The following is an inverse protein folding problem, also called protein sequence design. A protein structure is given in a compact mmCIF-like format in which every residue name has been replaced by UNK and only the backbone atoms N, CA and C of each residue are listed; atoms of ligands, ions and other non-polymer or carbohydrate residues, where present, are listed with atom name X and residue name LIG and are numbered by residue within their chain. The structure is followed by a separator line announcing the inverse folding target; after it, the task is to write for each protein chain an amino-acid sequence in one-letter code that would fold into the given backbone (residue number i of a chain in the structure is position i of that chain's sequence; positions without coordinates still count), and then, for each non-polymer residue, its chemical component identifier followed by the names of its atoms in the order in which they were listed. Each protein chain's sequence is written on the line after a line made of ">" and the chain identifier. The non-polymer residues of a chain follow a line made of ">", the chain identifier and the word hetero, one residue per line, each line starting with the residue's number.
data_IF_464014122111
#
_entry.id   IF_464014122111
#
_cell.length_a   1.000
_cell.length_b   1.000
_cell.length_c   1.000
_cell.angle_alpha   90.00
_cell.angle_beta   90.00
_cell.angle_gamma   90.00
#
_symmetry.space_group_name_H-M   'P 1'
#
loop_
_entity.id
_entity.type
_entity.pdbx_description
1 polymer ?
#
# COMPACT_ATOMS: atom_id res chain seq x y z
N UNK A 1 5.82 -35.72 33.38
CA UNK A 1 6.67 -36.12 34.15
C UNK A 1 6.80 -36.77 32.93
N UNK A 2 7.69 -37.32 31.87
CA UNK A 2 9.44 -37.84 32.52
C UNK A 2 10.64 -36.81 33.03
N UNK A 3 11.16 -36.68 34.09
CA UNK A 3 12.41 -36.84 33.99
C UNK A 3 13.51 -37.89 32.79
N UNK A 4 14.48 -36.96 32.28
CA UNK A 4 15.71 -37.89 32.19
C UNK A 4 16.74 -36.90 32.60
N UNK A 5 17.93 -37.56 33.27
CA UNK A 5 19.76 -36.72 33.68
C UNK A 5 19.82 -37.79 33.12
N UNK A 6 21.24 -37.12 32.30
CA UNK A 6 22.52 -37.87 32.37
C UNK A 6 23.48 -36.67 31.44
N UNK A 7 24.87 -36.86 32.02
CA UNK A 7 25.98 -36.14 32.54
C UNK A 7 26.38 -36.10 31.06
N UNK A 8 27.13 -34.46 31.58
CA UNK A 8 28.60 -34.14 29.99
C UNK A 8 29.03 -35.23 29.81
N UNK A 9 29.63 -35.43 28.28
CA UNK A 9 30.84 -36.04 27.53
C UNK A 9 31.11 -34.97 26.54
N UNK A 10 32.23 -34.36 26.62
CA UNK A 10 32.80 -33.51 25.90
C UNK A 10 33.02 -34.22 24.54
N UNK A 11 33.39 -32.88 23.24
CA UNK A 11 34.05 -32.83 22.06
C UNK A 11 33.34 -33.62 20.95
N UNK A 12 32.97 -32.96 20.12
CA UNK A 12 32.76 -32.75 18.52
C UNK A 12 32.68 -31.54 18.11
N UNK A 13 33.32 -31.85 17.26
CA UNK A 13 33.21 -30.33 16.01
C UNK A 13 31.85 -30.80 15.20
N UNK A 14 31.17 -29.76 14.93
CA UNK A 14 30.02 -29.80 13.80
C UNK A 14 30.47 -28.90 12.10
N UNK A 15 30.35 -29.48 11.06
CA UNK A 15 31.11 -28.64 9.84
C UNK A 15 29.78 -28.81 9.52
N UNK A 16 28.93 -27.84 9.50
CA UNK A 16 27.50 -27.53 8.67
C UNK A 16 26.83 -28.58 8.63
N UNK A 17 25.85 -27.74 8.54
CA UNK A 17 24.10 -28.50 8.79
C UNK A 17 23.50 -27.59 7.47
N UNK A 18 22.74 -28.31 6.21
CA UNK A 18 21.69 -27.66 5.42
C UNK A 18 20.40 -28.21 5.60
N UNK A 19 19.71 -27.06 5.76
CA UNK A 19 18.17 -27.05 5.38
C UNK A 19 17.66 -26.45 4.08
N UNK A 20 16.84 -27.75 3.78
CA UNK A 20 16.39 -28.08 2.16
C UNK A 20 15.14 -27.73 2.36
N UNK A 21 14.10 -26.52 2.33
CA UNK A 21 12.79 -26.40 2.26
C UNK A 21 11.71 -26.69 0.86
N UNK A 22 11.51 -27.60 0.51
CA UNK A 22 10.94 -28.28 -0.47
C UNK A 22 9.21 -27.83 -0.63
N UNK A 23 8.64 -26.40 -0.94
CA UNK A 23 7.03 -26.25 -1.02
C UNK A 23 6.19 -27.33 -1.64
N UNK A 24 5.62 -27.76 -1.32
CA UNK A 24 3.99 -28.53 -1.76
C UNK A 24 2.94 -27.87 -1.05
N UNK A 25 2.36 -27.41 -1.98
CA UNK A 25 0.34 -26.53 -2.41
C UNK A 25 0.19 -27.44 -1.52
N UNK A 26 -0.72 -27.05 -0.43
CA UNK A 26 -2.41 -27.88 0.27
C UNK A 26 -3.09 -26.83 0.50
N UNK A 27 -4.50 -26.92 0.49
CA UNK A 27 -5.37 -26.27 1.26
C UNK A 27 -5.89 -26.59 2.64
N UNK A 28 -6.15 -26.09 3.62
CA UNK A 28 -7.61 -25.98 4.38
C UNK A 28 -6.52 -25.62 6.27
N UNK A 29 -7.40 -25.37 7.22
CA UNK A 29 -7.24 -24.36 7.84
C UNK A 29 -6.69 -25.20 8.88
N UNK A 30 -6.02 -24.23 10.30
CA UNK A 30 -6.04 -24.48 11.24
C UNK A 30 -5.02 -25.04 12.13
N UNK A 31 -3.78 -24.17 12.90
CA UNK A 31 -2.52 -24.83 13.37
C UNK A 31 -1.19 -25.86 13.08
N UNK A 32 -0.28 -25.20 12.14
CA UNK A 32 0.77 -25.35 11.86
C UNK A 32 1.56 -25.62 13.37
N UNK A 33 1.65 -26.71 13.90
CA UNK A 33 2.70 -27.66 14.46
C UNK A 33 3.71 -28.02 13.80
N UNK A 34 4.93 -27.00 13.64
CA UNK A 34 6.19 -27.49 13.22
C UNK A 34 7.04 -28.52 13.80
N UNK A 35 6.63 -29.79 13.69
CA UNK A 35 7.87 -31.20 13.83
C UNK A 35 9.00 -31.04 13.11
N UNK A 36 10.45 -30.09 13.96
CA UNK A 36 11.62 -30.39 13.36
C UNK A 36 11.90 -31.97 13.96
N UNK A 37 12.60 -32.50 12.96
CA UNK A 37 13.25 -34.15 12.74
C UNK A 37 14.49 -33.47 12.74
N UNK A 38 15.35 -34.07 13.77
CA UNK A 38 16.99 -33.50 13.37
C UNK A 38 17.48 -35.08 13.26
N UNK A 39 18.16 -35.78 12.17
CA UNK A 39 18.59 -37.05 11.64
C UNK A 39 20.19 -37.07 11.63
N UNK A 40 20.84 -37.90 12.64
CA UNK A 40 22.32 -37.83 12.60
C UNK A 40 22.69 -39.06 12.05
N UNK A 41 23.21 -39.07 11.08
CA UNK A 41 23.89 -40.81 10.72
C UNK A 41 25.51 -40.58 11.57
N UNK A 42 25.33 -41.68 12.25
CA UNK A 42 27.20 -42.39 12.70
C UNK A 42 27.30 -43.38 11.89
N UNK A 43 28.72 -43.63 11.19
CA UNK A 43 29.44 -44.20 11.02
C UNK A 43 30.38 -44.29 11.70
N UNK A 44 30.03 -45.80 12.35
CA UNK A 44 31.18 -46.44 13.21
C UNK A 44 30.62 -47.91 13.57
N UNK A 45 32.16 -48.91 12.47
CA UNK A 45 31.75 -50.29 12.91
C UNK A 45 32.35 -50.60 14.22
N UNK A 46 31.50 -51.74 14.79
CA UNK A 46 31.79 -52.29 16.19
C UNK A 46 31.16 -52.05 17.39
N UNK A 47 30.18 -53.15 17.87
CA UNK A 47 29.77 -53.30 19.34
C UNK A 47 28.57 -52.42 19.91
N UNK A 48 27.62 -52.67 20.60
CA UNK A 48 26.42 -52.87 21.09
C UNK A 48 25.29 -51.57 20.63
N UNK A 49 24.17 -52.39 20.47
CA UNK A 49 23.03 -51.41 20.67
C UNK A 49 22.41 -50.38 19.76
N UNK A 50 21.14 -50.54 19.68
CA UNK A 50 20.19 -48.83 19.26
C UNK A 50 19.75 -48.34 19.89
N UNK A 51 20.29 -47.01 20.78
CA UNK A 51 19.39 -46.25 21.33
C UNK A 51 19.50 -44.49 20.58
N UNK A 52 17.82 -44.21 20.13
CA UNK A 52 17.86 -42.83 19.58
C UNK A 52 17.88 -42.47 20.85
N UNK A 53 18.32 -40.95 20.96
CA UNK A 53 17.99 -39.82 21.88
C UNK A 53 17.41 -38.65 21.19
N UNK A 54 16.05 -38.40 21.50
CA UNK A 54 15.63 -36.81 20.76
C UNK A 54 16.02 -35.75 22.05
N UNK A 55 16.58 -34.94 21.19
CA UNK A 55 16.59 -33.50 21.87
C UNK A 55 15.47 -32.74 21.23
N UNK A 56 14.71 -32.39 22.02
CA UNK A 56 13.32 -31.06 21.57
C UNK A 56 14.12 -29.83 22.30
N UNK A 57 14.55 -29.35 20.94
CA UNK A 57 14.93 -27.47 20.83
C UNK A 57 13.37 -27.19 20.56
N UNK A 58 12.83 -26.56 21.40
CA UNK A 58 11.21 -25.91 20.85
C UNK A 58 11.76 -24.04 20.50
N UNK A 59 11.31 -24.09 19.08
CA UNK A 59 11.54 -22.67 18.67
C UNK A 59 10.24 -22.27 18.38
N UNK A 60 10.03 -21.26 19.08
CA UNK A 60 8.52 -20.36 18.77
C UNK A 60 8.61 -19.34 17.52
N UNK A 61 8.25 -20.35 16.38
CA UNK A 61 8.91 -19.66 14.76
C UNK A 61 7.68 -18.18 14.66
N UNK A 62 6.49 -18.27 16.01
CA UNK A 62 5.52 -17.48 15.92
C UNK A 62 5.99 -15.69 15.44
N UNK A 63 7.10 -15.75 16.53
CA UNK A 63 7.18 -14.42 16.37
C UNK A 63 8.44 -14.09 15.83
N UNK A 64 9.15 -14.96 14.85
CA UNK A 64 10.45 -14.77 14.18
C UNK A 64 9.85 -14.42 12.79
N UNK A 65 8.26 -14.69 12.69
CA UNK A 65 7.63 -14.35 11.05
C UNK A 65 6.91 -13.17 11.10
N UNK A 66 6.61 -12.75 12.34
CA UNK A 66 6.26 -11.21 12.54
C UNK A 66 7.49 -10.11 12.17
N UNK A 67 8.48 -10.17 12.28
CA UNK A 67 9.37 -9.18 12.04
C UNK A 67 9.90 -9.09 10.56
N UNK A 68 9.99 -10.27 9.72
CA UNK A 68 10.20 -10.40 8.06
C UNK A 68 9.88 -10.89 7.02
N UNK A 69 8.20 -10.71 7.04
CA UNK A 69 7.43 -10.75 5.81
C UNK A 69 7.28 -9.76 4.34
N UNK A 70 8.79 -9.50 4.01
CA UNK A 70 9.30 -9.01 2.33
C UNK A 70 10.93 -9.94 1.93
N UNK A 71 11.21 -10.72 2.45
CA UNK A 71 11.54 -11.45 1.39
C UNK A 71 11.75 -13.31 2.43
N UNK A 72 11.80 -13.70 0.58
CA UNK A 72 11.29 -15.34 -0.02
C UNK A 72 12.17 -16.36 0.71
N UNK A 73 13.28 -15.76 1.98
CA UNK A 73 14.40 -17.40 2.96
C UNK A 73 14.36 -16.32 4.28
N UNK A 74 14.72 -16.97 5.17
CA UNK A 74 15.85 -16.62 6.11
C UNK A 74 16.86 -17.73 6.65
N UNK A 75 18.22 -17.10 6.26
CA UNK A 75 19.08 -17.88 6.20
C UNK A 75 20.25 -17.53 7.60
N UNK A 76 19.62 -18.68 8.47
CA UNK A 76 20.78 -18.11 9.96
C UNK A 76 21.95 -19.36 9.62
N UNK A 77 22.85 -18.58 9.79
CA UNK A 77 24.31 -18.84 9.71
C UNK A 77 24.32 -19.21 11.19
N UNK A 78 24.77 -20.30 11.40
CA UNK A 78 25.05 -20.55 12.82
C UNK A 78 26.89 -20.61 12.75
N UNK A 79 27.71 -19.53 13.37
CA UNK A 79 28.93 -19.51 13.40
C UNK A 79 29.59 -20.18 14.68
N UNK A 80 30.95 -20.34 14.87
CA UNK A 80 31.72 -20.91 16.14
C UNK A 80 30.48 -20.96 17.20
N UNK A 81 30.49 -22.17 17.63
CA UNK A 81 30.30 -22.44 19.23
C UNK A 81 31.45 -22.52 19.94
N UNK A 82 32.43 -21.43 20.19
CA UNK A 82 33.21 -21.40 21.40
C UNK A 82 33.19 -19.85 21.90
N UNK A 83 32.84 -19.73 23.37
CA UNK A 83 32.81 -18.90 24.06
C UNK A 83 31.72 -17.60 24.42
N UNK A 84 30.56 -17.54 25.30
CA UNK A 84 29.86 -16.59 26.16
C UNK A 84 29.27 -15.43 25.27
N UNK A 85 28.87 -15.38 23.86
CA UNK A 85 28.66 -14.71 22.82
C UNK A 85 27.98 -15.92 21.64
N UNK A 86 26.65 -15.13 21.25
CA UNK A 86 25.73 -15.58 19.94
C UNK A 86 25.54 -14.49 19.32
N UNK A 87 26.40 -14.62 18.17
CA UNK A 87 26.17 -13.75 16.94
C UNK A 87 25.62 -14.55 15.69
N UNK A 88 24.50 -13.65 15.45
CA UNK A 88 23.66 -13.87 14.22
C UNK A 88 23.57 -13.15 13.01
N UNK A 89 24.48 -13.07 11.87
CA UNK A 89 24.31 -12.33 10.39
C UNK A 89 23.21 -12.30 9.81
N UNK A 90 22.66 -11.51 8.83
CA UNK A 90 22.45 -11.17 8.10
C UNK A 90 22.50 -10.59 6.71
N UNK A 91 22.13 -10.99 6.00
CA UNK A 91 22.81 -10.62 4.48
C UNK A 91 22.66 -8.82 3.83
N UNK A 92 22.10 -8.33 4.81
CA UNK A 92 22.62 -6.74 4.58
C UNK A 92 24.01 -6.49 5.72
N UNK A 93 24.80 -7.42 6.35
CA UNK A 93 25.72 -6.51 7.06
C UNK A 93 25.07 -6.24 8.43
N UNK A 94 24.08 -6.66 9.13
CA UNK A 94 24.40 -6.45 10.27
C UNK A 94 23.83 -7.61 11.00
N UNK A 95 24.95 -7.09 12.29
CA UNK A 95 25.16 -8.93 13.29
C UNK A 95 24.52 -8.37 14.51
N UNK A 96 23.39 -9.12 15.02
CA UNK A 96 23.14 -9.22 16.69
C UNK A 96 24.15 -10.20 17.93
N UNK A 97 24.74 -9.12 18.62
CA UNK A 97 25.29 -10.41 19.34
C UNK A 97 24.22 -9.84 20.59
N UNK A 98 24.48 -11.26 21.35
CA UNK A 98 23.90 -11.53 22.80
C UNK A 98 24.97 -11.83 23.47
N UNK A 99 24.72 -11.98 25.06
CA UNK A 99 25.70 -11.53 26.17
C UNK A 99 24.75 -12.91 26.86
N UNK A 100 25.02 -14.21 27.32
CA UNK A 100 24.72 -15.25 28.11
C UNK A 100 25.47 -14.80 29.69
N UNK A 101 24.82 -14.16 30.30
CA UNK A 101 25.03 -14.17 31.84
C UNK A 101 24.27 -15.37 32.55
N UNK A 102 24.56 -16.04 33.41
CA UNK A 102 24.43 -17.39 33.95
C UNK A 102 23.48 -17.47 33.87
N UNK A 103 22.93 -18.91 33.08
CA UNK A 103 21.59 -19.73 33.30
C UNK A 103 21.41 -19.52 35.09
N UNK A 104 20.38 -19.12 35.52
CA UNK A 104 19.60 -19.02 36.45
C UNK A 104 18.03 -19.40 36.41
N UNK A 105 17.30 -20.72 36.41
CA UNK A 105 15.60 -20.62 36.22
C UNK A 105 15.10 -19.26 36.76
N UNK A 106 15.03 -17.97 35.54
CA UNK A 106 13.61 -17.50 35.08
C UNK A 106 13.47 -17.33 33.75
N UNK A 107 12.39 -17.72 32.89
CA UNK A 107 11.97 -17.83 31.63
C UNK A 107 11.55 -16.18 31.66
N UNK A 108 12.02 -15.29 30.76
CA UNK A 108 12.05 -13.84 30.46
C UNK A 108 11.82 -13.81 28.98
N UNK A 109 10.75 -13.65 28.80
CA UNK A 109 10.27 -13.48 26.99
C UNK A 109 10.59 -11.71 26.66
N UNK A 110 11.84 -12.00 26.17
CA UNK A 110 12.03 -10.23 25.08
C UNK A 110 11.77 -10.01 23.77
N UNK A 111 10.79 -8.93 23.96
CA UNK A 111 10.22 -8.94 22.96
C UNK A 111 11.15 -8.19 22.30
N UNK A 112 12.15 -8.07 21.57
CA UNK A 112 13.00 -7.72 20.58
C UNK A 112 12.05 -6.94 19.15
N UNK A 113 11.89 -5.71 19.18
CA UNK A 113 11.57 -4.25 17.95
C UNK A 113 12.55 -4.61 17.20
N UNK A 114 13.14 -4.79 15.76
CA UNK A 114 13.89 -4.56 15.00
C UNK A 114 13.19 -3.17 14.31
N UNK A 115 13.67 -2.10 14.83
CA UNK A 115 12.94 -0.91 13.60
C UNK A 115 14.29 -0.73 12.85
N UNK A 116 14.00 -1.41 11.50
CA UNK A 116 14.90 -1.29 10.17
C UNK A 116 14.16 0.21 9.83
N UNK A 117 14.77 1.42 9.96
CA UNK A 117 14.63 2.78 9.68
C UNK A 117 15.37 2.52 8.14
N UNK A 118 14.25 2.09 6.90
CA UNK A 118 14.53 2.32 5.87
C UNK A 118 13.46 4.05 5.66
N UNK A 119 15.10 4.53 4.87
CA UNK A 119 14.83 5.78 4.67
C UNK A 119 14.19 6.24 3.45
N UNK A 120 13.01 6.26 4.00
CA UNK A 120 11.69 6.20 2.95
C UNK A 120 12.12 7.71 2.08
N UNK A 121 11.99 7.60 1.13
CA UNK A 121 12.17 9.30 0.26
C UNK A 121 10.77 9.52 -0.38
N UNK A 122 10.61 10.73 0.16
CA UNK A 122 9.75 11.69 -0.22
C UNK A 122 10.00 11.94 -1.89
N UNK A 123 8.77 11.39 -2.50
CA UNK A 123 8.20 11.14 -3.89
C UNK A 123 7.71 12.76 -3.87
N UNK A 124 6.22 13.05 -3.27
CA UNK A 124 4.86 13.90 -3.30
C UNK A 124 5.00 14.35 -1.73
N UNK A 125 4.97 15.26 -1.65
CA UNK A 125 4.72 16.13 -0.59
C UNK A 125 3.28 17.47 -0.72
N UNK A 126 2.34 17.01 -0.51
CA UNK A 126 1.39 18.12 -0.31
C UNK A 126 1.01 18.63 1.25
N UNK A 127 0.85 20.55 0.67
CA UNK A 127 0.94 20.89 1.92
C UNK A 127 -0.40 21.95 1.87
N UNK A 128 -1.03 22.39 3.48
CA UNK A 128 -2.39 23.07 3.27
C UNK A 128 -3.05 23.01 1.78
N UNK A 129 -3.04 22.14 1.13
CA UNK A 129 -3.45 22.18 -0.51
C UNK A 129 -5.46 22.37 -0.30
N UNK A 130 -5.47 23.62 -0.73
CA UNK A 130 -6.82 24.18 -0.84
C UNK A 130 -7.58 23.93 -2.09
N UNK A 131 -8.56 23.37 -2.76
CA UNK A 131 -9.00 23.67 -4.11
C UNK A 131 -10.83 24.04 -3.92
N UNK A 132 -11.53 25.23 -3.63
CA UNK A 132 -12.56 25.77 -4.51
C UNK A 132 -12.85 26.07 -5.68
N UNK A 133 -14.31 25.35 -5.55
CA UNK A 133 -15.01 25.95 -6.84
C UNK A 133 -15.75 26.71 -6.74
N UNK A 134 -16.08 27.96 -7.39
CA UNK A 134 -16.90 29.42 -7.65
C UNK A 134 -18.12 28.52 -8.18
N UNK A 135 -18.96 29.18 -7.68
CA UNK A 135 -20.58 29.05 -7.85
C UNK A 135 -21.26 30.46 -8.42
N UNK A 136 -21.31 30.91 -9.85
CA UNK A 136 -21.44 31.40 -10.76
C UNK A 136 -23.15 31.59 -10.90
N UNK A 137 -23.55 33.22 -10.37
CA UNK A 137 -25.07 33.15 -10.74
C UNK A 137 -25.44 34.74 -11.62
N UNK A 138 -26.14 34.47 -12.38
CA UNK A 138 -26.45 35.72 -12.77
C UNK A 138 -25.76 35.25 -14.60
N UNK A 139 -26.24 36.81 -15.14
CA UNK A 139 -25.54 36.80 -16.50
C UNK A 139 -24.14 37.11 -16.45
N UNK A 140 -23.68 38.15 -15.89
CA UNK A 140 -22.71 38.97 -15.68
C UNK A 140 -21.67 37.69 -14.72
N UNK A 141 -21.93 36.53 -14.71
CA UNK A 141 -21.40 35.29 -13.94
C UNK A 141 -20.67 36.01 -12.37
N UNK A 142 -21.11 36.38 -11.66
CA UNK A 142 -20.34 36.62 -10.34
C UNK A 142 -20.50 35.86 -9.39
N UNK A 143 -19.63 35.66 -9.06
CA UNK A 143 -19.44 34.65 -7.82
C UNK A 143 -20.02 34.66 -6.38
N UNK A 144 -20.77 33.93 -6.06
CA UNK A 144 -21.47 34.00 -4.98
C UNK A 144 -21.27 33.46 -3.69
N UNK A 145 -20.57 32.15 -3.91
CA UNK A 145 -20.36 31.21 -2.93
C UNK A 145 -19.21 30.22 -3.43
N UNK A 146 -18.70 29.13 -2.64
CA UNK A 146 -17.72 28.59 -2.95
C UNK A 146 -17.85 27.09 -2.34
N UNK A 147 -17.62 26.03 -3.38
CA UNK A 147 -17.60 24.59 -3.22
C UNK A 147 -16.31 24.55 -2.58
N UNK A 148 -16.39 24.04 -1.58
CA UNK A 148 -14.87 23.63 -0.74
C UNK A 148 -14.43 21.95 -0.96
N UNK A 149 -14.44 21.62 -2.49
CA UNK A 149 -13.87 20.17 -2.29
C UNK A 149 -12.58 20.01 -1.90
N UNK A 150 -11.94 20.61 -1.59
CA UNK A 150 -10.36 19.63 -0.83
C UNK A 150 -9.98 21.65 0.15
N UNK A 151 -10.40 21.05 1.29
CA UNK A 151 -9.53 22.07 2.15
C UNK A 151 -9.09 22.00 3.33
N UNK A 152 -7.77 22.49 2.79
CA UNK A 152 -6.22 22.37 3.65
C UNK A 152 -5.86 20.99 4.10
N UNK A 153 -6.01 20.02 3.18
CA UNK A 153 -4.96 18.79 3.12
C UNK A 153 -3.26 18.61 3.18
N UNK A 154 -2.85 17.84 4.14
CA UNK A 154 -1.41 18.11 3.90
C UNK A 154 -1.17 16.17 4.05
N UNK A 155 0.06 15.74 3.16
CA UNK A 155 0.32 14.28 3.08
C UNK A 155 1.62 13.99 2.68
N UNK A 156 2.04 13.21 2.73
CA UNK A 156 3.32 12.65 1.87
C UNK A 156 2.91 11.32 1.07
N UNK A 157 3.93 11.16 -0.14
CA UNK A 157 3.73 10.04 -0.64
C UNK A 157 5.40 9.40 -0.79
N UNK A 158 5.61 7.98 -0.03
CA UNK A 158 7.07 7.98 -0.76
C UNK A 158 7.42 6.96 -1.73
N UNK A 159 8.50 7.35 -2.14
CA UNK A 159 9.07 6.09 -3.41
C UNK A 159 9.26 5.09 -3.16
N UNK A 160 8.03 4.20 -4.55
CA UNK A 160 7.39 2.53 -4.29
C UNK A 160 6.32 2.52 -3.87
N UNK A 161 5.66 3.56 -3.09
CA UNK A 161 4.63 3.45 -2.35
C UNK A 161 3.29 3.24 -2.62
N UNK A 162 2.18 2.66 -2.95
CA UNK A 162 1.03 3.13 -2.71
C UNK A 162 0.36 3.63 -1.43
N UNK A 163 -0.19 4.45 -1.54
CA UNK A 163 -1.14 5.47 -0.56
C UNK A 163 -2.42 5.87 -1.39
N UNK A 164 -3.16 5.25 -0.50
CA UNK A 164 -4.48 5.14 -1.38
C UNK A 164 -5.29 6.53 -0.47
N UNK A 165 -6.29 7.21 -0.82
CA UNK A 165 -7.35 7.89 -0.65
C UNK A 165 -8.82 7.23 -0.78
N UNK A 166 -9.32 7.52 0.34
CA UNK A 166 -10.76 6.74 0.51
C UNK A 166 -11.35 7.42 1.24
N UNK A 167 -12.80 7.43 0.81
CA UNK A 167 -14.00 8.09 0.98
C UNK A 167 -15.16 8.04 0.72
N UNK A 168 -16.62 8.47 1.21
CA UNK A 168 -17.50 8.09 0.42
C UNK A 168 -17.61 9.54 -1.26
N UNK A 169 -18.92 9.31 -1.73
CA UNK A 169 -18.81 9.95 -3.15
C UNK A 169 -18.63 11.63 -3.00
N UNK A 170 -18.32 12.14 -3.96
CA UNK A 170 -18.09 14.17 -3.42
C UNK A 170 -17.08 14.58 -2.40
N UNK A 171 -16.28 13.68 -1.66
CA UNK A 171 -15.60 13.91 -0.34
C UNK A 171 -14.09 14.46 -0.53
N UNK A 172 -13.79 14.67 -2.07
CA UNK A 172 -12.77 15.53 -2.67
C UNK A 172 -11.58 14.45 -3.21
N UNK A 173 -11.85 12.95 -3.44
CA UNK A 173 -10.69 12.31 -3.51
C UNK A 173 -10.12 12.73 -5.23
N UNK A 174 -10.99 12.23 -6.05
CA UNK A 174 -10.41 12.69 -7.50
C UNK A 174 -10.01 14.35 -7.67
N UNK A 175 -10.82 15.22 -6.95
CA UNK A 175 -10.26 16.52 -6.94
C UNK A 175 -9.06 16.51 -6.50
N UNK A 176 -8.52 15.64 -5.50
CA UNK A 176 -7.39 16.07 -5.20
C UNK A 176 -6.14 15.48 -6.10
N UNK A 177 -6.68 14.26 -6.52
CA UNK A 177 -5.47 14.02 -7.61
C UNK A 177 -5.43 15.01 -8.84
N UNK A 178 -6.76 15.62 -9.39
CA UNK A 178 -6.58 16.28 -10.65
C UNK A 178 -5.73 17.58 -10.48
N UNK A 179 -6.12 18.39 -9.08
CA UNK A 179 -4.94 19.28 -8.97
C UNK A 179 -3.46 18.65 -7.95
N UNK A 180 -3.19 17.70 -8.35
CA UNK A 180 -2.20 17.32 -7.93
C UNK A 180 -1.37 17.19 -9.70
N UNK A 181 -2.18 16.66 -10.30
CA UNK A 181 -1.53 16.51 -12.02
C UNK A 181 -1.51 17.91 -12.37
N UNK A 182 -2.43 19.39 -11.73
CA UNK A 182 -2.72 20.67 -12.27
C UNK A 182 -3.36 20.29 -13.76
N UNK A 183 -4.45 19.48 -13.67
CA UNK A 183 -5.63 19.58 -14.28
C UNK A 183 -6.63 20.60 -13.67
N UNK A 184 -6.73 20.31 -12.51
CA UNK A 184 -7.25 21.82 -11.73
C UNK A 184 -6.50 22.65 -11.28
N UNK A 185 -6.86 23.65 -11.32
CA UNK A 185 -5.64 24.80 -10.42
C UNK A 185 -6.15 24.86 -9.26
N UNK A 186 -4.82 24.82 -7.93
CA UNK A 186 -5.10 25.20 -6.83
C UNK A 186 -5.41 26.28 -6.16
N UNK A 187 -6.68 26.66 -5.34
CA UNK A 187 -6.58 27.72 -4.67
C UNK A 187 -5.58 28.03 -3.91
N UNK A 188 -4.52 27.08 -3.11
CA UNK A 188 -3.64 27.69 -2.42
C UNK A 188 -3.21 26.14 -1.70
N UNK A 189 -2.08 26.51 -1.04
CA UNK A 189 -0.88 25.09 -0.83
C UNK A 189 0.35 25.19 -1.69
N UNK A 190 0.98 23.97 -1.25
CA UNK A 190 1.70 23.57 -2.44
C UNK A 190 1.90 22.44 -3.10
N UNK A 191 2.61 21.53 -3.89
CA UNK A 191 2.51 20.41 -4.22
C UNK A 191 4.15 20.27 -4.66
N UNK A 192 4.71 19.36 -3.78
CA UNK A 192 5.98 19.16 -3.91
C UNK A 192 6.51 18.29 -4.46
N UNK A 193 6.95 17.50 -5.94
CA UNK A 193 7.23 16.71 -6.50
C UNK A 193 8.76 16.87 -6.53
N UNK A 194 9.71 16.00 -6.31
CA UNK A 194 11.15 15.65 -6.25
C UNK A 194 11.73 16.96 -6.26
N UNK A 195 11.68 17.56 -5.00
CA UNK A 195 11.75 19.05 -4.64
C UNK A 195 11.46 19.97 -5.33
N UNK A 196 10.72 19.72 -6.43
CA UNK A 196 9.82 21.20 -6.96
C UNK A 196 8.21 21.38 -6.69
N UNK A 197 7.86 22.32 -6.45
CA UNK A 197 6.65 22.88 -6.30
C UNK A 197 5.86 23.11 -7.39
N UNK A 198 5.00 22.04 -8.03
CA UNK A 198 4.70 21.81 -9.45
C UNK A 198 4.01 23.10 -9.50
N UNK A 199 3.49 23.67 -8.91
CA UNK A 199 2.02 25.23 -8.60
C UNK A 199 3.14 26.16 -9.52
N UNK A 200 4.60 26.36 -8.68
CA UNK A 200 4.98 27.59 -9.41
C UNK A 200 6.34 26.91 -10.73
N UNK A 201 5.77 26.26 -11.32
CA UNK A 201 6.32 25.98 -12.45
C UNK A 201 5.41 26.76 -13.63
N UNK A 202 6.04 27.27 -14.59
CA UNK A 202 5.20 27.23 -15.90
C UNK A 202 5.10 26.45 -16.86
N UNK A 203 4.13 26.56 -17.93
CA UNK A 203 3.65 25.69 -18.94
C UNK A 203 4.96 24.83 -19.35
N UNK A 204 6.55 25.30 -19.56
CA UNK A 204 7.59 24.57 -20.62
C UNK A 204 8.02 23.56 -19.45
N UNK A 205 7.79 24.17 -18.26
CA UNK A 205 8.69 23.27 -17.07
C UNK A 205 7.48 22.32 -17.40
N UNK A 206 6.05 22.61 -16.33
CA UNK A 206 5.04 21.85 -16.64
C UNK A 206 4.73 20.51 -17.25
N UNK A 207 5.05 20.51 -18.58
CA UNK A 207 5.10 19.35 -19.29
C UNK A 207 6.37 19.14 -19.58
N UNK A 208 7.41 19.24 -19.26
CA UNK A 208 8.42 17.88 -18.83
C UNK A 208 8.38 16.91 -17.78
N UNK A 209 7.47 17.41 -16.50
CA UNK A 209 6.94 16.84 -15.29
C UNK A 209 5.95 15.87 -15.30
N UNK A 210 5.00 16.28 -16.63
CA UNK A 210 3.97 15.34 -16.95
C UNK A 210 4.20 13.81 -17.53
N UNK A 211 5.55 13.64 -18.12
CA UNK A 211 5.90 12.37 -18.52
C UNK A 211 6.04 11.80 -16.89
N UNK A 212 6.60 11.99 -15.53
CA UNK A 212 6.58 11.37 -14.43
C UNK A 212 5.18 11.38 -13.43
N UNK A 213 4.63 11.79 -14.24
CA UNK A 213 3.12 11.97 -13.45
C UNK A 213 2.07 11.85 -14.28
N UNK A 214 1.54 10.28 -14.11
CA UNK A 214 0.58 9.93 -14.71
C UNK A 214 -0.96 9.55 -14.01
N UNK A 215 -1.92 9.43 -15.20
CA UNK A 215 -3.09 9.15 -14.57
C UNK A 215 -4.10 8.10 -15.56
N UNK A 216 -4.50 7.30 -14.46
CA UNK A 216 -5.68 6.15 -15.01
C UNK A 216 -7.31 6.37 -14.68
N UNK A 217 -7.53 6.77 -15.40
CA UNK A 217 -9.25 7.93 -15.26
C UNK A 217 -10.05 6.31 -14.94
N UNK A 218 -11.53 6.92 -14.28
CA UNK A 218 -12.19 5.79 -14.01
C UNK A 218 -13.06 5.43 -15.41
N UNK A 219 -13.33 5.70 -16.37
CA UNK A 219 -13.39 6.01 -17.84
C UNK A 219 -12.46 5.42 -18.45
N UNK A 220 -12.18 3.98 -19.06
CA UNK A 220 -11.14 3.52 -19.85
C UNK A 220 -11.45 4.21 -21.30
N UNK A 221 -13.12 3.93 -21.66
CA UNK A 221 -13.33 4.38 -22.86
C UNK A 221 -12.80 6.24 -22.99
N UNK A 222 -13.80 6.81 -22.53
CA UNK A 222 -13.60 8.38 -22.55
C UNK A 222 -12.80 8.89 -22.33
N UNK A 223 -11.06 8.09 -21.83
CA UNK A 223 -9.72 8.19 -21.85
C UNK A 223 -9.18 7.66 -23.23
N UNK A 224 -10.28 6.95 -23.84
CA UNK A 224 -9.54 6.63 -25.52
C UNK A 224 -10.08 7.36 -26.20
N UNK A 225 -8.98 7.81 -27.27
CA UNK A 225 -9.87 7.98 -28.51
C UNK A 225 -10.11 6.67 -29.30
N UNK A 226 -11.28 6.85 -29.88
CA UNK A 226 -11.80 5.65 -30.72
C UNK A 226 -11.95 5.85 -32.03
N UNK A 227 -10.82 6.95 -32.53
CA UNK A 227 -10.80 6.78 -33.88
C UNK A 227 -9.72 6.38 -33.97
N UNK A 228 -8.65 6.54 -32.97
CA UNK A 228 -7.10 5.62 -33.10
C UNK A 228 -7.18 4.26 -33.34
N UNK A 229 -5.99 3.69 -33.52
CA UNK A 229 -6.17 2.27 -32.55
C UNK A 229 -4.85 2.22 -31.56
N UNK A 230 -5.01 1.61 -30.96
CA UNK A 230 -4.27 1.36 -29.76
C UNK A 230 -2.65 1.82 -29.95
N UNK A 231 -2.32 0.76 -30.89
CA UNK A 231 -1.15 1.37 -31.50
C UNK A 231 -0.68 2.78 -31.56
N UNK A 232 -1.60 3.77 -32.42
CA UNK A 232 -1.40 5.22 -32.43
C UNK A 232 -1.54 5.73 -30.74
N UNK A 233 -2.29 5.44 -30.12
CA UNK A 233 -2.74 6.24 -29.04
C UNK A 233 -1.39 5.94 -27.98
N UNK A 234 -0.67 4.84 -27.72
CA UNK A 234 0.52 4.43 -27.12
C UNK A 234 1.73 4.95 -27.94
N UNK A 235 1.99 4.91 -29.02
CA UNK A 235 3.08 5.93 -29.77
C UNK A 235 2.57 6.90 -29.65
N UNK A 236 1.32 7.93 -29.57
CA UNK A 236 1.66 9.25 -29.68
C UNK A 236 1.93 9.86 -28.21
N UNK A 237 1.82 9.16 -27.10
CA UNK A 237 1.98 9.65 -25.59
C UNK A 237 3.76 9.61 -26.01
N UNK A 238 4.54 8.36 -26.37
CA UNK A 238 5.53 7.99 -26.62
C UNK A 238 6.20 9.34 -27.34
N UNK A 239 5.68 9.79 -28.19
CA UNK A 239 6.08 10.61 -29.29
C UNK A 239 5.61 12.09 -28.47
N UNK A 240 5.07 12.64 -27.95
CA UNK A 240 4.65 13.73 -26.85
C UNK A 240 5.64 14.15 -25.84
N UNK A 241 6.10 13.26 -25.48
CA UNK A 241 6.99 12.78 -24.31
C UNK A 241 8.50 12.50 -24.69
N UNK A 242 8.69 12.51 -25.88
CA UNK A 242 10.47 12.42 -26.75
C UNK A 242 10.94 11.23 -25.93
N UNK A 243 10.15 10.05 -25.46
CA UNK A 243 10.18 8.31 -24.80
C UNK A 243 11.54 7.46 -25.72
N UNK A 244 11.26 7.67 -27.08
CA UNK A 244 12.29 7.02 -27.66
C UNK A 244 12.30 7.72 -29.00
N UNK A 245 13.11 7.10 -30.10
CA UNK A 245 13.04 7.93 -31.32
C UNK A 245 11.76 6.99 -32.85
N UNK A 246 11.42 7.70 -33.21
CA UNK A 246 10.05 7.05 -34.00
C UNK A 246 10.57 5.44 -34.60
N UNK A 247 11.53 5.07 -34.77
CA UNK A 247 11.35 4.04 -35.88
C UNK A 247 11.69 2.60 -34.56
N UNK A 248 11.53 2.83 -32.93
CA UNK A 248 11.74 2.38 -32.16
C UNK A 248 10.07 2.30 -31.52
N UNK A 249 9.79 3.20 -31.54
CA UNK A 249 8.52 2.97 -30.86
C UNK A 249 7.66 1.59 -31.03
N UNK A 250 7.14 1.55 -32.06
CA UNK A 250 6.27 0.15 -32.78
C UNK A 250 6.97 -0.87 -31.66
N UNK A 251 8.44 -1.39 -31.60
CA UNK A 251 8.98 -2.15 -30.81
C UNK A 251 8.46 -2.11 -29.17
N UNK A 252 8.51 -0.92 -28.86
CA UNK A 252 7.96 -0.47 -27.35
C UNK A 252 6.88 -0.72 -27.25
N UNK A 253 5.97 -0.55 -28.09
CA UNK A 253 4.26 -0.45 -28.09
C UNK A 253 3.82 -1.82 -27.93
N UNK A 254 4.84 -2.80 -28.88
CA UNK A 254 4.39 -4.42 -28.70
C UNK A 254 4.96 -4.62 -26.83
N UNK A 255 5.85 -4.92 -27.02
CA UNK A 255 6.36 -5.23 -25.72
C UNK A 255 5.49 -4.28 -24.27
N UNK A 256 4.91 -3.47 -24.92
CA UNK A 256 4.37 -2.87 -23.43
C UNK A 256 2.67 -3.54 -23.16
N UNK A 257 2.27 -3.61 -24.41
CA UNK A 257 0.84 -4.53 -24.85
C UNK A 257 1.31 -6.02 -23.84
N UNK A 258 2.45 -6.55 -24.37
CA UNK A 258 2.45 -7.94 -23.69
C UNK A 258 2.47 -7.80 -22.33
N UNK A 259 3.42 -6.08 -21.64
CA UNK A 259 3.42 -6.32 -19.81
C UNK A 259 2.07 -6.15 -19.59
N UNK A 260 0.80 -5.63 -20.29
CA UNK A 260 -0.35 -5.42 -19.47
C UNK A 260 -1.16 -6.66 -20.27
N UNK A 261 -1.12 -7.53 -20.44
CA UNK A 261 -1.03 -9.33 -20.91
C UNK A 261 -2.40 -8.70 -22.50
N UNK A 262 -1.77 -8.22 -23.10
CA UNK A 262 -2.65 -7.84 -24.52
C UNK A 262 -1.33 -8.28 -25.56
N UNK A 263 -2.49 -8.83 -26.59
CA UNK A 263 -1.65 -9.55 -27.59
C UNK A 263 -0.70 -8.59 -28.42
N UNK A 264 0.20 -8.99 -29.50
CA UNK A 264 0.64 -7.99 -30.12
C UNK A 264 -0.02 -7.62 -31.14
N UNK A 265 -0.93 -8.24 -32.07
CA UNK A 265 -2.16 -8.15 -33.06
C UNK A 265 -3.02 -6.49 -32.51
N UNK A 266 -3.23 -6.58 -30.66
CA UNK A 266 -3.86 -4.97 -30.69
C UNK A 266 -3.08 -4.20 -31.15
N UNK A 267 -2.25 -3.61 -31.26
CA UNK A 267 -1.23 -2.45 -32.14
C UNK A 267 -2.27 -2.38 -33.30
N UNK A 268 -3.03 -3.08 -34.08
CA UNK A 268 -3.75 -2.53 -35.34
C UNK A 268 -5.07 -2.60 -34.66
N UNK A 269 -5.64 -2.89 -33.78
CA UNK A 269 -7.29 -2.75 -33.34
C UNK A 269 -7.72 -1.25 -32.64
N UNK A 270 -8.76 -1.14 -32.33
CA UNK A 270 -9.03 -0.03 -31.89
C UNK A 270 -10.10 -0.25 -30.52
N UNK A 271 -9.77 0.71 -29.57
CA UNK A 271 -10.83 0.45 -28.27
C UNK A 271 -11.57 -0.42 -28.41
N UNK A 272 -12.57 0.24 -29.39
CA UNK A 272 -14.27 -0.16 -29.31
C UNK A 272 -14.36 -1.99 -29.66
N UNK A 273 -12.85 -2.05 -29.90
CA UNK A 273 -12.80 -4.24 -30.26
C UNK A 273 -12.58 -4.90 -28.93
N UNK A 274 -12.39 -3.72 -27.59
CA UNK A 274 -11.84 -4.50 -26.58
C UNK A 274 -12.79 -4.61 -25.58
N UNK A 275 -12.90 -5.36 -24.52
CA UNK A 275 -13.83 -5.46 -23.54
C UNK A 275 -13.29 -4.43 -22.43
N UNK A 276 -14.24 -3.91 -21.09
CA UNK A 276 -13.75 -2.86 -20.61
C UNK A 276 -12.49 -3.03 -19.70
N UNK A 277 -12.11 -4.72 -19.63
CA UNK A 277 -10.80 -4.78 -18.24
C UNK A 277 -9.82 -4.73 -19.30
N UNK A 278 -10.20 -4.84 -20.98
CA UNK A 278 -9.11 -4.80 -21.61
C UNK A 278 -8.66 -3.10 -21.95
N UNK A 279 -9.69 -2.90 -22.23
CA UNK A 279 -9.33 -1.24 -22.29
C UNK A 279 -8.77 -0.16 -21.02
N UNK A 280 -9.33 -0.92 -19.78
CA UNK A 280 -8.62 -0.85 -18.62
C UNK A 280 -6.71 -1.00 -18.75
N UNK A 281 -6.47 -2.21 -19.30
CA UNK A 281 -4.90 -2.35 -19.18
C UNK A 281 -4.38 -1.62 -20.58
N UNK A 282 -5.32 -1.42 -21.38
CA UNK A 282 -4.52 -0.13 -22.77
C UNK A 282 -4.36 1.38 -21.86
N UNK A 283 -5.23 1.33 -21.37
CA UNK A 283 -5.11 2.71 -20.46
C UNK A 283 -4.25 3.14 -19.23
N UNK A 284 -3.73 1.58 -18.76
CA UNK A 284 -2.56 1.54 -18.17
C UNK A 284 -1.23 1.41 -18.77
N UNK A 285 -1.27 0.67 -19.93
CA UNK A 285 -0.57 0.59 -21.32
C UNK A 285 0.02 2.27 -21.41
N UNK A 286 -0.95 2.99 -21.41
CA UNK A 286 -0.73 4.69 -21.97
C UNK A 286 -0.01 5.45 -20.81
N UNK A 287 -0.14 5.06 -19.76
CA UNK A 287 0.35 5.78 -18.40
C UNK A 287 1.96 5.00 -18.43
N UNK A 288 1.75 3.80 -18.58
CA UNK A 288 3.58 3.11 -18.31
C UNK A 288 4.16 3.61 -20.04
N UNK A 289 3.81 4.61 -21.40
CA UNK A 289 4.99 4.21 -21.88
C UNK A 289 5.76 5.36 -22.33
N UNK A 290 5.30 6.28 -21.09
CA UNK A 290 6.53 7.64 -20.98
C UNK A 290 7.45 7.52 -19.47
N UNK A 291 7.29 5.59 -19.19
CA UNK A 291 7.95 5.37 -17.77
C UNK A 291 7.62 6.61 -16.90
N UNK A 292 6.18 6.75 -16.61
CA UNK A 292 6.48 7.20 -14.70
C UNK A 292 6.85 7.27 -13.28
N UNK A 293 7.03 7.86 -12.70
CA UNK A 293 7.09 8.05 -11.18
C UNK A 293 6.38 7.83 -10.24
N UNK A 294 5.07 8.39 -11.12
CA UNK A 294 3.89 8.44 -9.84
C UNK A 294 2.66 8.30 -11.09
N UNK A 295 1.91 7.52 -10.39
CA UNK A 295 0.63 7.36 -11.38
C UNK A 295 -0.61 7.24 -10.40
N UNK A 296 -1.52 8.34 -10.74
CA UNK A 296 -2.67 8.45 -10.04
C UNK A 296 -3.76 7.26 -10.36
N UNK A 297 -4.40 6.91 -9.66
CA UNK A 297 -5.16 5.68 -10.28
C UNK A 297 -6.58 6.27 -9.63
N UNK A 298 -7.65 7.06 -10.62
CA UNK A 298 -8.97 7.65 -10.08
C UNK A 298 -10.06 7.06 -10.51
N UNK A 299 -10.29 5.80 -9.42
CA UNK A 299 -11.31 5.04 -9.19
C UNK A 299 -10.86 3.99 -10.58
N UNK A 300 -9.97 3.93 -10.74
CA UNK A 300 -9.27 3.18 -12.20
C UNK A 300 -9.96 1.27 -12.17
N UNK A 301 -10.78 0.99 -11.33
CA UNK A 301 -10.98 -0.88 -11.37
C UNK A 301 -12.98 -0.27 -11.02
N UNK A 302 -13.40 0.88 -10.90
CA UNK A 302 -14.98 0.83 -10.20
C UNK A 302 -15.89 0.67 -10.79
N UNK A 303 -15.50 0.51 -12.40
CA UNK A 303 -16.35 0.13 -13.69
C UNK A 303 -16.52 -1.58 -13.80
N UNK A 304 -15.62 -2.33 -13.23
CA UNK A 304 -15.01 -3.37 -13.76
C UNK A 304 -15.82 -4.80 -12.71
N UNK A 305 -16.35 -5.91 -13.59
CA UNK A 305 -16.35 -6.87 -12.83
C UNK A 305 -15.80 -7.32 -11.72
N UNK A 306 -16.40 -7.87 -10.74
CA UNK A 306 -15.27 -8.20 -9.36
C UNK A 306 -14.20 -9.05 -10.00
N UNK A 307 -14.05 -10.01 -10.71
CA UNK A 307 -13.05 -10.57 -11.06
C UNK A 307 -12.03 -10.30 -11.75
N UNK A 308 -12.64 -9.06 -13.12
CA UNK A 308 -11.52 -8.38 -13.80
C UNK A 308 -10.69 -7.28 -12.80
N UNK A 309 -11.90 -6.90 -12.39
CA UNK A 309 -11.08 -5.97 -10.91
C UNK A 309 -9.75 -6.66 -10.12
N UNK A 310 -10.25 -7.86 -9.97
CA UNK A 310 -8.83 -8.79 -9.22
C UNK A 310 -7.73 -9.04 -9.96
N UNK A 311 -7.99 -9.14 -11.33
CA UNK A 311 -6.90 -8.92 -12.28
C UNK A 311 -6.20 -7.67 -12.50
N UNK A 312 -6.75 -7.06 -12.41
CA UNK A 312 -6.07 -5.25 -12.81
C UNK A 312 -5.41 -4.83 -11.59
N UNK A 313 -5.51 -5.12 -10.47
CA UNK A 313 -5.22 -4.75 -8.83
C UNK A 313 -3.71 -5.80 -8.85
N UNK A 314 -4.16 -6.87 -9.27
CA UNK A 314 -2.91 -8.15 -9.38
C UNK A 314 -1.98 -7.22 -10.37
N UNK A 315 -2.34 -6.84 -11.77
CA UNK A 315 -1.61 -6.56 -12.47
C UNK A 315 -0.80 -5.00 -12.17
N UNK A 316 -1.43 -4.40 -11.74
CA UNK A 316 -1.09 -2.81 -10.90
C UNK A 316 0.31 -3.46 -10.11
N UNK A 317 0.12 -4.21 -8.92
CA UNK A 317 1.02 -4.78 -8.39
C UNK A 317 2.33 -4.88 -8.82
N UNK A 318 1.68 -6.10 -9.54
CA UNK A 318 3.18 -6.77 -10.67
C UNK A 318 4.10 -5.35 -11.12
N UNK A 319 3.42 -4.07 -12.05
CA UNK A 319 3.93 -3.17 -12.50
C UNK A 319 4.67 -2.25 -11.58
N UNK A 320 4.18 -2.42 -9.91
CA UNK A 320 5.40 -1.53 -9.45
C UNK A 320 6.62 -2.31 -8.98
N UNK A 321 6.24 -3.37 -8.48
CA UNK A 321 7.66 -4.23 -7.79
C UNK A 321 8.63 -4.08 -9.45
N UNK A 322 7.68 -4.30 -10.87
CA UNK A 322 9.15 -4.44 -11.78
C UNK A 322 9.39 -3.36 -12.57
N UNK A 323 8.83 -2.40 -12.04
CA UNK A 323 9.13 -0.83 -12.67
C UNK A 323 9.24 0.07 -11.37
N UNK A 324 9.39 -0.18 -10.35
CA UNK A 324 9.65 0.89 -9.21
C UNK A 324 8.65 1.89 -9.03
N UNK A 325 6.96 2.03 -9.22
CA UNK A 325 6.48 2.81 -9.44
C UNK A 325 5.49 3.02 -7.91
N UNK A 326 5.46 4.23 -7.98
CA UNK A 326 4.78 4.61 -7.26
C UNK A 326 3.07 5.22 -7.17
N UNK A 327 2.32 4.83 -6.56
CA UNK A 327 0.77 5.47 -6.83
C UNK A 327 0.26 5.65 -5.80
N UNK A 328 -0.67 6.85 -5.96
CA UNK A 328 -1.89 7.45 -5.60
C UNK A 328 -3.48 6.81 -6.00
N UNK A 329 -3.46 6.18 -4.94
CA UNK A 329 -4.76 4.79 -5.51
C UNK A 329 -6.07 5.66 -5.00
N UNK A 330 -7.06 6.08 -5.76
CA UNK A 330 -8.51 6.99 -4.99
C UNK A 330 -9.42 5.88 -5.31
N UNK A 331 -9.96 5.89 -4.22
CA UNK A 331 -11.56 4.51 -4.49
C UNK A 331 -12.55 4.92 -3.36
N UNK A 332 -13.30 4.16 -3.50
CA UNK A 332 -14.15 4.49 -2.64
C UNK A 332 -14.76 3.38 -2.03
N UNK A 333 -13.97 2.04 -2.34
CA UNK A 333 -14.20 0.55 -2.21
C UNK A 333 -13.35 0.41 -1.35
N UNK A 334 -13.58 0.03 -0.19
CA UNK A 334 -12.34 -0.43 1.29
C UNK A 334 -12.06 -1.97 1.12
N UNK A 335 -12.49 -2.72 0.45
CA UNK A 335 -12.22 -3.96 -0.14
C UNK A 335 -10.67 -4.17 -1.02
N UNK A 336 -10.89 -2.67 -2.09
CA UNK A 336 -9.89 -3.20 -3.24
C UNK A 336 -8.14 -2.32 -2.24
N UNK A 337 -8.64 -1.12 -2.00
CA UNK A 337 -7.66 -0.72 -0.74
C UNK A 337 -7.26 -1.58 -0.12
N UNK A 338 -7.91 -2.59 0.84
CA UNK A 338 -6.82 -3.14 1.74
C UNK A 338 -6.22 -4.15 0.62
N UNK A 339 -6.48 -4.51 -0.92
CA UNK A 339 -5.47 -5.27 -1.22
C UNK A 339 -4.16 -4.57 -1.79
N UNK A 340 -4.63 -3.60 -2.04
CA UNK A 340 -3.16 -2.78 -3.04
C UNK A 340 -2.56 -1.63 -2.54
N UNK A 341 -2.70 -1.11 -0.58
CA UNK A 341 -2.30 0.00 -0.32
C UNK A 341 -1.29 -0.22 1.05
N UNK A 342 -0.08 0.32 1.09
CA UNK A 342 0.74 0.46 1.90
C UNK A 342 0.10 1.32 3.41
N UNK A 343 -0.09 2.43 2.74
CA UNK A 343 -0.88 3.57 3.70
C UNK A 343 -2.41 3.77 2.48
N UNK A 344 -2.88 4.55 4.21
CA UNK A 344 -4.66 4.77 3.79
C UNK A 344 -4.77 6.02 4.54
N UNK A 345 -5.92 7.19 3.57
CA UNK A 345 -5.93 8.63 3.91
C UNK A 345 -7.27 8.17 3.74
N UNK A 346 -8.31 9.02 4.96
CA UNK A 346 -9.67 8.83 4.89
C UNK A 346 -10.00 9.99 4.45
N UNK A 347 -10.80 10.49 3.49
CA UNK A 347 -11.11 11.58 3.53
C UNK A 347 -12.52 12.16 4.02
N UNK A 348 -13.06 12.85 4.45
CA UNK A 348 -14.16 13.28 4.63
C UNK A 348 -14.88 14.96 4.52
N UNK A 349 -15.45 15.27 3.59
CA UNK A 349 -15.98 16.47 3.18
C UNK A 349 -14.74 17.55 2.93
N UNK A 350 -13.87 16.72 2.12
CA UNK A 350 -12.32 17.69 1.53
C UNK A 350 -11.83 17.93 2.59
N UNK A 351 -11.84 17.04 3.42
CA UNK A 351 -10.42 17.17 4.75
C UNK A 351 -10.05 15.67 5.10
N UNK A 352 -8.60 15.64 5.62
CA UNK A 352 -8.15 14.32 5.56
C UNK A 352 -9.01 14.04 7.27
N UNK A 353 -9.44 13.20 7.94
CA UNK A 353 -9.77 12.77 9.00
C UNK A 353 -8.85 11.44 9.78
N UNK A 354 -8.68 10.68 9.27
CA UNK A 354 -7.33 10.04 9.10
C UNK A 354 -6.59 9.55 8.62
N UNK A 355 -5.18 9.22 8.92
CA UNK A 355 -4.18 8.32 8.03
C UNK A 355 -3.69 7.54 8.94
N UNK A 356 -3.26 6.06 8.18
CA UNK A 356 -2.62 5.23 8.92
C UNK A 356 -2.46 4.10 7.93
N UNK A 357 -1.08 3.43 8.19
CA UNK A 357 -0.49 1.87 7.67
C UNK A 357 -2.24 1.20 7.66
N UNK A 358 -1.92 0.32 6.54
CA UNK A 358 -3.19 -0.43 6.28
C UNK A 358 -3.48 -1.34 7.73
N UNK A 359 -2.48 -2.02 7.94
CA UNK A 359 -2.87 -2.96 9.45
C UNK A 359 -3.41 -2.06 10.06
N UNK A 360 -2.75 -0.87 10.35
CA UNK A 360 -3.24 -0.12 11.87
C UNK A 360 -4.87 0.41 11.40
N UNK A 361 -4.70 1.07 10.31
CA UNK A 361 -6.27 1.23 9.72
C UNK A 361 -7.86 0.04 9.89
N UNK A 362 -7.17 -0.59 9.86
CA UNK A 362 -8.41 -2.07 9.29
C UNK A 362 -7.86 -2.57 10.63
N UNK A 363 -7.27 -3.14 11.53
CA UNK A 363 -7.45 -3.53 12.91
C UNK A 363 -8.28 -2.75 13.87
N UNK A 364 -7.60 -1.28 13.76
CA UNK A 364 -7.51 -0.35 14.95
C UNK A 364 -7.69 0.96 14.87
N UNK A 365 -9.30 1.41 14.15
CA UNK A 365 -9.78 2.44 13.18
C UNK A 365 -10.31 3.20 14.83
N UNK A 366 -9.78 5.01 14.69
CA UNK A 366 -9.67 5.57 15.42
C UNK A 366 -11.33 6.59 15.29
N UNK A 367 -10.74 6.84 14.35
CA UNK A 367 -12.07 7.80 13.97
C UNK A 367 -13.46 7.26 13.64
N UNK A 368 -14.46 7.78 14.32
CA UNK A 368 -15.55 7.48 13.95
C UNK A 368 -16.31 7.04 12.70
N UNK A 369 -16.12 7.72 11.59
CA UNK A 369 -15.97 7.77 10.40
C UNK A 369 -15.37 6.62 9.92
N UNK A 370 -14.38 6.13 10.37
CA UNK A 370 -13.30 5.41 9.56
C UNK A 370 -14.18 4.13 10.10
N UNK A 371 -14.08 4.01 11.37
CA UNK A 371 -15.29 3.04 11.59
C UNK A 371 -16.54 2.36 11.33
N UNK A 372 -16.60 3.59 11.01
CA UNK A 372 -18.44 3.53 10.33
C UNK A 372 -18.41 3.03 9.15
N UNK A 373 -17.42 3.03 8.12
CA UNK A 373 -16.89 2.96 6.70
C UNK A 373 -16.36 1.50 7.03
N UNK A 374 -15.57 1.42 7.65
CA UNK A 374 -14.85 -0.19 7.82
C UNK A 374 -15.97 -1.11 8.17
N UNK A 375 -16.79 -0.89 8.98
CA UNK A 375 -18.13 -1.82 9.51
C UNK A 375 -19.23 -2.29 8.55
N UNK A 376 -19.14 -1.03 7.21
CA UNK A 376 -19.81 -1.58 6.18
C UNK A 376 -19.14 -2.93 5.34
N UNK A 377 -18.14 -3.26 5.64
CA UNK A 377 -16.96 -4.30 4.28
C UNK A 377 -17.60 -5.82 5.03
N UNK A 378 -18.33 -6.43 4.14
CA UNK A 378 -18.39 -7.88 4.38
C UNK A 378 -17.71 -8.89 4.79
N UNK A 379 -17.26 -9.00 6.15
CA UNK A 379 -16.37 -9.90 6.17
C UNK A 379 -16.75 -11.58 6.34
N UNK A 380 -15.35 -12.25 5.28
CA UNK A 380 -16.08 -13.73 5.26
C UNK A 380 -15.39 -14.66 6.48
N UNK A 381 -15.21 -14.44 7.51
CA UNK A 381 -14.98 -15.36 8.85
C UNK A 381 -16.66 -15.40 9.24
N UNK A 382 -16.97 -16.76 8.64
CA UNK A 382 -18.30 -17.46 9.49
C UNK A 382 -18.30 -17.29 11.18
N UNK A 383 -19.08 -16.99 11.48
CA UNK A 383 -19.58 -16.76 12.51
C UNK A 383 -19.33 -15.51 13.66
N UNK A 384 -18.51 -14.87 12.93
CA UNK A 384 -18.82 -13.14 14.00
C UNK A 384 -19.43 -12.27 13.25
N UNK A 385 -20.94 -11.57 13.23
CA UNK A 385 -21.45 -10.43 12.32
C UNK A 385 -20.68 -9.75 13.21
N UNK A 386 -20.02 -8.89 12.37
CA UNK A 386 -19.68 -7.43 12.84
C UNK A 386 -21.11 -6.45 12.82
N UNK A 387 -21.15 -6.02 14.02
CA UNK A 387 -22.12 -5.12 14.05
C UNK A 387 -21.88 -4.25 12.86
N UNK A 388 -23.08 -3.76 12.15
CA UNK A 388 -23.15 -2.75 11.40
C UNK A 388 -23.26 -1.41 12.01
N UNK A 389 -22.59 -0.32 11.54
CA UNK A 389 -22.60 1.01 12.46
C UNK A 389 -23.00 2.22 11.44
N UNK A 390 -24.41 2.13 11.36
CA UNK A 390 -25.47 2.85 10.67
C UNK A 390 -25.64 4.51 11.06
N UNK A 391 -24.67 5.13 9.82
CA UNK A 391 -24.92 6.73 10.15
C UNK A 391 -25.69 7.17 9.60
N UNK A 392 -26.30 7.77 10.70
CA UNK A 392 -28.05 8.45 10.84
C UNK A 392 -27.66 9.59 9.63
N UNK A 393 -28.64 10.25 9.01
CA UNK A 393 -28.95 11.54 8.52
C UNK A 393 -27.95 12.04 7.19
N UNK A 394 -28.51 12.64 5.92
CA UNK A 394 -27.24 12.91 5.18
C UNK A 394 -26.50 13.35 5.02
N UNK A 395 -25.39 12.76 4.05
CA UNK A 395 -24.08 13.98 3.59
C UNK A 395 -24.67 15.36 3.74
N UNK A 396 -23.68 16.18 4.73
CA UNK A 396 -23.70 17.76 4.27
C UNK A 396 -23.60 17.85 3.30
N UNK A 397 -23.91 19.04 2.37
CA UNK A 397 -23.64 19.85 1.55
C UNK A 397 -22.07 20.36 1.35
N UNK A 398 -21.42 19.83 0.48
CA UNK A 398 -19.83 20.59 0.79
C UNK A 398 -20.17 22.21 0.22
N UNK A 399 -21.12 22.72 -0.21
CA UNK A 399 -21.14 24.22 0.00
C UNK A 399 -21.84 25.10 0.99
N UNK A 400 -22.08 24.62 2.02
CA UNK A 400 -21.83 24.72 3.62
C UNK A 400 -21.36 23.90 4.42
N UNK A 401 -20.11 23.09 5.01
CA UNK A 401 -19.62 22.55 5.18
C UNK A 401 -20.57 22.64 6.81
N UNK A 402 -20.35 21.61 7.41
CA UNK A 402 -20.49 22.07 9.22
C UNK A 402 -19.14 22.82 9.41
N UNK A 403 -19.30 24.01 10.57
CA UNK A 403 -18.49 24.15 11.83
C UNK A 403 -17.70 23.31 12.32
N UNK A 404 -16.36 23.43 12.57
CA UNK A 404 -15.87 22.43 13.57
C UNK A 404 -15.33 21.40 13.12
N UNK A 405 -15.74 20.41 13.48
CA UNK A 405 -15.27 18.75 13.01
C UNK A 405 -16.58 18.55 12.29
N UNK A 406 -16.23 18.44 10.44
CA UNK A 406 -17.37 18.50 9.56
C UNK A 406 -18.12 16.80 9.73
N UNK A 407 -17.81 16.16 10.98
CA UNK A 407 -18.38 14.77 10.42
C UNK A 407 -19.47 14.54 12.16
N UNK A 408 -19.20 15.82 12.92
CA UNK A 408 -20.14 16.04 14.41
C UNK A 408 -21.28 15.72 14.08
N UNK A 409 -22.16 16.18 12.94
CA UNK A 409 -23.40 16.12 12.47
C UNK A 409 -23.60 14.39 12.37
N UNK A 410 -23.22 13.80 12.00
CA UNK A 410 -23.11 12.53 11.64
C UNK A 410 -22.69 11.29 13.22
N UNK A 411 -21.76 12.14 13.39
CA UNK A 411 -20.89 11.54 14.60
C UNK A 411 -21.91 10.49 15.74
N UNK A 412 -21.86 9.78 16.12
CA UNK A 412 -22.67 9.05 17.24
C UNK A 412 -21.96 9.83 18.49
N UNK A 413 -20.54 10.16 18.87
CA UNK A 413 -19.77 10.53 20.25
C UNK A 413 -19.51 11.89 20.15
N UNK A 414 -20.16 12.51 19.13
CA UNK A 414 -19.96 14.27 19.40
C UNK A 414 -20.61 14.68 20.33
N UNK A 415 -19.34 15.96 20.77
CA UNK A 415 -19.72 16.79 21.82
C UNK A 415 -18.90 18.28 21.37
N UNK A 416 -19.82 18.92 22.20
CA UNK A 416 -20.09 20.55 21.97
C UNK A 416 -18.69 21.19 21.24
N UNK A 417 -17.50 20.57 21.49
CA UNK A 417 -16.24 21.22 21.02
C UNK A 417 -16.37 20.91 19.66
N UNK A 418 -17.33 19.92 18.86
CA UNK A 418 -16.62 19.38 17.74
C UNK A 418 -17.47 20.52 16.92
N UNK A 419 -18.61 20.94 17.25
CA UNK A 419 -19.61 21.63 16.61
C UNK A 419 -18.42 22.85 16.18
N UNK A 420 -17.65 23.59 17.07
CA UNK A 420 -17.49 25.09 16.99
C UNK A 420 -15.87 24.65 16.66
N UNK A 421 -15.20 23.68 16.99
CA UNK A 421 -13.31 23.83 16.51
C UNK A 421 -13.36 22.29 15.65
N UNK A 422 -12.23 22.75 14.63
CA UNK A 422 -11.62 22.05 13.95
C UNK A 422 -11.02 20.83 14.81
N UNK A 423 -10.66 19.33 14.29
CA UNK A 423 -9.86 18.42 15.89
C UNK A 423 -8.21 19.00 14.89
N UNK A 424 -7.64 18.93 15.30
CA UNK A 424 -5.95 18.93 14.66
C UNK A 424 -5.76 17.38 14.95
N UNK A 425 -4.41 16.76 14.42
CA UNK A 425 -4.16 15.90 13.97
C UNK A 425 -3.20 15.10 15.28
N UNK A 426 -3.87 14.35 15.78
CA UNK A 426 -3.39 13.80 17.17
C UNK A 426 -2.38 12.15 16.61
N UNK A 427 -1.08 12.19 17.37
CA UNK A 427 -0.36 10.85 16.66
C UNK A 427 -0.44 9.82 17.75
N UNK A 428 -1.22 8.94 17.09
CA UNK A 428 -1.45 7.46 18.18
C UNK A 428 -0.68 6.61 17.82
N UNK A 429 0.20 6.74 17.16
CA UNK A 429 1.49 5.76 16.68
C UNK A 429 2.42 7.23 15.58
N UNK A 430 3.97 6.51 14.94
CA UNK A 430 4.20 7.09 14.45
C UNK A 430 4.01 6.92 12.54
N UNK A 431 3.24 6.19 11.97
CA UNK A 431 2.07 6.01 11.14
C UNK A 431 1.15 6.05 11.25
N UNK A 432 0.54 6.52 12.39
CA UNK A 432 -0.99 6.76 12.61
C UNK A 432 -1.37 7.80 13.32
N UNK A 433 -2.22 8.60 12.16
CA UNK A 433 -2.55 10.15 12.77
C UNK A 433 -4.17 10.09 12.33
N UNK A 434 -5.12 10.81 13.34
CA UNK A 434 -6.25 11.54 13.64
C UNK A 434 -6.63 12.70 14.07
N UNK A 435 -7.81 13.29 13.29
CA UNK A 435 -8.02 14.51 13.58
C UNK A 435 -9.57 13.98 14.17
N UNK A 436 -9.33 14.07 15.33
CA UNK A 436 -10.77 13.83 16.65
C UNK A 436 -9.96 14.68 17.77
N UNK A 437 -11.56 14.74 18.61
CA UNK A 437 -11.34 15.46 19.60
C UNK A 437 -11.21 14.68 20.73
N UNK A 438 -12.09 12.97 20.51
CA UNK A 438 -11.80 12.01 21.69
C UNK A 438 -11.21 10.89 21.72
N UNK A 439 -10.33 11.71 20.94
CA UNK A 439 -8.93 10.40 20.50
C UNK A 439 -7.47 11.20 21.93
#
# INVERSE_FOLDING_TARGET
>A
MPLCMLEKSSNMQISSIYLLVQNTLIQSDFFNLFQVSIQTKKNYKRFLGPYRVHTICRVDVASLIDAHMQKNYVTILFQNFNSRKMEVKFDAGCSLTFGINHLQKNWRYYKMSTTTQINKRDLLQVQNLKQYFPIKKGILGRSISYIKAVDDISFTVYEKETVSIVGESGCGKSTTGRVILRLDEATSGKIIFQDKDLLALNNSAMRKVRKDLQVIFQDPFASLNPRQTVGSILEEAMAIQNVCPKGERKAKVIELLGKVGLPPDAVKRYPHEFSGGQRQRIGIARALAVNPKLIICDEAVSALDVSVQAQVLNLLKQLQQQYGLTYLFISHDLAVVRHISDRIIVMYLGTIVEIADKHSLFNNPQHPYTKALLSAIPTISAGTKKERIELKGDLPSPLNPPTGCRFHTRCPYAIEKCATQQPSFQSISEDHKVACHII
#
